data_IF_637270083532
#
_entry.id   IF_637270083532
#
_cell.length_a   1.000
_cell.length_b   1.000
_cell.length_c   1.000
_cell.angle_alpha   90.00
_cell.angle_beta   90.00
_cell.angle_gamma   90.00
#
_symmetry.space_group_name_H-M   'P 1'
#
loop_
_entity.id
_entity.type
_entity.pdbx_description
1 polymer ?
#
# COMPACT_ATOMS: atom_id res chain seq x y z
N UNK A 1 16.94 -40.58 -7.14
CA UNK A 1 16.55 -39.65 -7.10
C UNK A 1 15.22 -38.78 -7.36
N UNK A 2 15.27 -38.65 -6.34
CA UNK A 2 13.63 -37.77 -5.41
C UNK A 2 13.35 -36.95 -6.03
N UNK A 3 12.44 -36.34 -6.75
CA UNK A 3 11.72 -34.83 -6.95
C UNK A 3 11.36 -34.46 -5.36
N UNK A 4 11.56 -33.35 -5.40
CA UNK A 4 11.42 -32.54 -4.33
C UNK A 4 9.73 -32.15 -4.18
N UNK A 5 8.90 -33.12 -2.76
CA UNK A 5 7.57 -32.65 -2.85
C UNK A 5 7.58 -31.57 -2.51
N UNK A 6 6.56 -30.47 -3.18
CA UNK A 6 6.20 -29.23 -2.64
C UNK A 6 5.59 -29.50 -1.11
N UNK A 7 6.56 -27.85 -0.49
CA UNK A 7 6.31 -27.86 0.17
C UNK A 7 4.84 -27.60 1.18
N UNK A 8 4.23 -27.87 2.11
CA UNK A 8 2.82 -28.00 2.50
C UNK A 8 2.22 -26.36 2.38
N UNK A 9 3.48 -25.39 2.95
CA UNK A 9 3.58 -24.43 2.87
C UNK A 9 3.59 -23.32 1.27
N UNK A 10 3.97 -23.99 0.10
CA UNK A 10 3.89 -23.23 -1.16
C UNK A 10 2.28 -23.39 -1.93
N UNK A 11 2.00 -24.76 -1.16
CA UNK A 11 0.61 -25.04 -1.81
C UNK A 11 -0.50 -24.02 -1.24
N UNK A 12 -0.39 -23.86 0.06
CA UNK A 12 -1.15 -22.90 0.98
C UNK A 12 -0.95 -21.47 0.22
N UNK A 13 0.44 -20.84 -0.33
CA UNK A 13 0.62 -19.77 -0.77
C UNK A 13 -0.19 -19.92 -2.42
N UNK A 14 -0.34 -20.56 -2.77
CA UNK A 14 -1.19 -20.68 -4.03
C UNK A 14 -2.47 -20.36 -3.96
N UNK A 15 -3.20 -21.30 -2.63
CA UNK A 15 -4.71 -21.71 -2.38
C UNK A 15 -4.71 -20.10 -2.63
N UNK A 16 -3.89 -19.41 -1.30
CA UNK A 16 -4.04 -18.07 -0.59
C UNK A 16 -4.28 -16.70 -2.20
N UNK A 17 -3.39 -17.32 -3.10
CA UNK A 17 -3.48 -16.13 -4.36
C UNK A 17 -4.60 -16.21 -5.08
N UNK A 18 -4.78 -17.27 -5.21
CA UNK A 18 -6.28 -17.73 -5.91
C UNK A 18 -7.61 -17.26 -5.45
N UNK A 19 -7.74 -17.39 -4.17
CA UNK A 19 -8.70 -16.93 -3.39
C UNK A 19 -8.43 -15.01 -3.51
N UNK A 20 -7.26 -14.94 -3.30
CA UNK A 20 -7.22 -12.79 -3.45
C UNK A 20 -7.71 -12.67 -5.17
N UNK A 21 -7.12 -13.71 -6.25
CA UNK A 21 -7.37 -13.21 -7.58
C UNK A 21 -9.13 -13.38 -7.27
N UNK A 22 -9.84 -14.91 -7.15
CA UNK A 22 -11.25 -14.61 -7.45
C UNK A 22 -12.09 -13.73 -7.25
N UNK A 23 -11.54 -13.04 -6.08
CA UNK A 23 -12.51 -12.21 -5.02
C UNK A 23 -11.58 -10.80 -6.09
N UNK A 24 -10.81 -10.32 -6.43
CA UNK A 24 -10.32 -9.14 -7.45
C UNK A 24 -11.07 -9.86 -8.55
N UNK A 25 -11.40 -10.67 -9.38
CA UNK A 25 -12.68 -10.60 -10.01
C UNK A 25 -14.20 -10.70 -9.43
N UNK A 26 -14.56 -10.44 -8.35
CA UNK A 26 -15.82 -10.07 -8.14
C UNK A 26 -16.73 -9.22 -8.82
N UNK A 27 -17.87 -9.19 -8.16
CA UNK A 27 -19.14 -8.74 -8.63
C UNK A 27 -19.25 -7.18 -8.05
N UNK A 28 -18.82 -6.75 -7.13
CA UNK A 28 -18.82 -5.36 -6.17
C UNK A 28 -17.60 -5.01 -5.82
N UNK A 29 -17.94 -3.35 -5.87
CA UNK A 29 -16.16 -2.84 -5.16
C UNK A 29 -15.76 -3.48 -3.91
N UNK A 30 -17.02 -3.77 -2.95
CA UNK A 30 -16.23 -4.58 -1.78
C UNK A 30 -15.53 -5.70 -1.76
N UNK A 31 -15.55 -6.42 -2.78
CA UNK A 31 -14.77 -7.91 -3.27
C UNK A 31 -13.56 -7.56 -3.90
N UNK A 32 -13.54 -6.64 -4.93
CA UNK A 32 -12.42 -6.00 -5.61
C UNK A 32 -11.39 -5.68 -4.69
N UNK A 33 -11.68 -4.55 -3.67
CA UNK A 33 -10.92 -4.46 -2.60
C UNK A 33 -10.35 -5.08 -1.58
N UNK A 34 -11.26 -6.21 -1.04
CA UNK A 34 -10.90 -7.06 -0.21
C UNK A 34 -9.65 -8.17 -0.94
N UNK A 35 -10.23 -8.48 -2.84
CA UNK A 35 -8.92 -9.18 -3.20
C UNK A 35 -7.69 -8.27 -3.36
N UNK A 36 -7.98 -7.21 -3.51
CA UNK A 36 -6.60 -6.05 -3.54
C UNK A 36 -6.01 -6.20 -1.93
N UNK A 37 -6.55 -5.98 -0.99
CA UNK A 37 -5.61 -5.98 0.06
C UNK A 37 -5.54 -7.14 0.39
N UNK A 38 -5.96 -8.81 -0.09
CA UNK A 38 -4.95 -9.64 0.46
C UNK A 38 -4.22 -10.38 -0.56
N UNK A 39 -4.25 -9.35 -1.87
CA UNK A 39 -3.03 -9.89 -2.91
C UNK A 39 -1.76 -8.98 -2.23
N UNK A 40 -2.63 -7.41 -1.21
CA UNK A 40 -0.97 -6.62 -0.39
C UNK A 40 -0.49 -7.66 0.42
N UNK A 41 -0.79 -8.55 1.39
CA UNK A 41 -0.82 -9.19 2.33
C UNK A 41 -0.01 -10.57 2.08
N UNK A 42 -0.57 -11.04 0.65
CA UNK A 42 -0.11 -12.42 0.22
C UNK A 42 1.56 -11.94 -0.98
N UNK A 43 1.66 -10.60 -0.88
CA UNK A 43 3.17 -9.30 -1.39
C UNK A 43 4.06 -9.78 -0.36
N UNK A 44 3.53 -9.03 0.62
CA UNK A 44 4.55 -8.87 1.72
C UNK A 44 4.69 -9.93 2.67
N UNK A 45 3.85 -10.99 2.43
CA UNK A 45 4.55 -12.41 2.88
C UNK A 45 5.25 -13.20 1.79
N UNK A 46 5.32 -13.26 1.10
CA UNK A 46 6.26 -13.82 0.11
C UNK A 46 7.16 -12.60 0.29
N UNK A 47 7.36 -11.33 0.44
CA UNK A 47 8.77 -11.04 0.80
C UNK A 47 9.69 -11.04 1.96
N UNK A 48 8.61 -11.48 2.80
CA UNK A 48 9.42 -11.70 4.17
C UNK A 48 9.93 -13.72 4.31
N UNK A 49 9.19 -14.03 3.44
CA UNK A 49 10.15 -15.65 2.55
C UNK A 49 11.15 -15.69 2.26
N UNK A 50 11.25 -14.84 1.48
CA UNK A 50 12.23 -14.63 0.50
C UNK A 50 13.64 -14.27 0.89
N UNK A 51 13.29 -12.81 2.27
CA UNK A 51 13.86 -12.55 3.41
C UNK A 51 14.92 -13.74 3.72
N UNK A 52 13.73 -14.49 4.54
CA UNK A 52 14.22 -15.60 5.58
C UNK A 52 14.86 -16.66 4.97
N UNK A 53 14.75 -16.70 3.21
CA UNK A 53 15.33 -18.02 2.20
C UNK A 53 16.44 -17.39 2.25
N UNK A 54 17.19 -15.95 1.89
CA UNK A 54 17.91 -15.37 1.86
C UNK A 54 19.11 -15.31 3.09
N UNK A 55 18.55 -15.59 3.89
CA UNK A 55 19.03 -15.66 4.99
C UNK A 55 19.60 -16.54 5.76
N UNK A 56 19.17 -17.66 5.35
CA UNK A 56 19.03 -19.08 5.25
C UNK A 56 20.20 -19.74 4.48
N UNK A 57 20.16 -19.14 3.01
CA UNK A 57 21.44 -18.97 2.05
C UNK A 57 22.67 -18.67 2.41
N UNK A 58 22.26 -17.71 3.70
CA UNK A 58 23.70 -17.00 4.08
C UNK A 58 24.25 -17.50 5.23
N UNK A 59 23.54 -17.85 5.88
CA UNK A 59 24.27 -19.26 6.90
C UNK A 59 24.63 -20.46 6.50
N UNK A 60 24.21 -21.50 5.85
CA UNK A 60 24.79 -22.32 4.78
C UNK A 60 26.34 -22.19 3.83
N UNK A 61 26.06 -20.65 4.03
CA UNK A 61 27.91 -20.20 3.31
C UNK A 61 28.51 -20.01 4.12
N UNK A 62 28.14 -19.60 5.32
CA UNK A 62 28.94 -18.91 6.41
C UNK A 62 29.21 -20.19 7.12
N UNK A 63 28.66 -21.09 7.20
CA UNK A 63 28.81 -22.74 7.63
C UNK A 63 29.99 -23.30 7.05
N UNK A 64 29.58 -23.58 5.57
CA UNK A 64 30.85 -24.28 4.19
C UNK A 64 31.82 -23.33 4.98
N UNK A 65 32.08 -21.92 4.82
CA UNK A 65 33.46 -21.50 4.64
C UNK A 65 33.83 -22.25 6.04
N UNK A 66 33.44 -21.97 7.19
CA UNK A 66 34.08 -22.42 8.47
C UNK A 66 34.53 -23.66 8.46
N UNK A 67 33.41 -24.69 8.24
CA UNK A 67 33.85 -25.74 8.33
C UNK A 67 35.39 -26.26 7.25
N UNK A 68 35.20 -25.39 6.06
CA UNK A 68 36.63 -25.74 5.52
C UNK A 68 37.96 -25.11 6.20
N UNK A 69 37.33 -23.74 6.52
CA UNK A 69 38.63 -23.00 7.49
C UNK A 69 38.95 -24.16 8.87
N UNK A 70 38.16 -24.88 9.49
CA UNK A 70 38.45 -26.09 10.38
C UNK A 70 38.82 -27.25 9.94
N UNK A 71 38.43 -27.50 8.89
CA UNK A 71 38.93 -28.90 8.26
C UNK A 71 40.36 -28.50 7.77
N UNK A 72 40.80 -27.38 7.53
CA UNK A 72 42.14 -26.88 6.47
C UNK A 72 43.36 -26.80 8.20
N UNK A 73 42.61 -26.71 9.16
CA UNK A 73 43.23 -26.68 10.42
C UNK A 73 43.61 -27.69 11.21
N UNK A 74 42.66 -28.90 10.55
CA UNK A 74 42.94 -30.23 11.44
C UNK A 74 43.51 -31.18 10.32
N UNK A 75 44.22 -30.74 9.14
CA UNK A 75 44.70 -31.25 8.37
C UNK A 75 46.25 -31.06 8.37
N UNK A 76 46.59 -29.75 9.21
CA UNK A 76 47.71 -28.80 9.29
C UNK A 76 47.86 -28.89 10.89
N UNK A 77 47.52 -29.89 11.52
CA UNK A 77 47.93 -30.43 12.87
C UNK A 77 49.32 -30.58 12.45
N UNK A 78 50.08 -30.14 13.74
CA UNK A 78 51.33 -30.75 13.43
C UNK A 78 51.86 -32.51 13.84
N UNK A 79 52.20 -32.88 13.00
CA UNK A 79 53.18 -34.43 13.28
C UNK A 79 53.95 -34.20 14.09
N UNK A 80 53.93 -34.83 15.38
CA UNK A 80 55.04 -34.81 16.65
C UNK A 80 56.56 -34.98 15.63
N UNK A 81 57.24 -34.70 16.27
CA UNK A 81 58.70 -34.68 14.88
C UNK A 81 58.88 -35.83 15.54
N UNK A 82 58.89 -36.90 14.85
CA UNK A 82 59.67 -38.14 14.98
C UNK A 82 60.01 -38.59 13.56
N UNK A 83 61.44 -38.56 13.70
CA UNK A 83 62.79 -39.21 12.65
C UNK A 83 62.89 -38.20 11.42
N UNK A 84 64.32 -37.55 11.73
CA UNK A 84 65.07 -37.07 10.37
C UNK A 84 64.99 -38.37 9.19
N UNK A 85 65.66 -38.07 8.26
CA UNK A 85 66.39 -39.01 6.70
C UNK A 85 65.20 -40.03 5.69
N UNK A 86 64.57 -38.74 4.96
CA UNK A 86 64.03 -39.30 3.29
C UNK A 86 63.95 -38.38 2.66
N UNK A 87 64.47 -38.53 1.41
CA UNK A 87 64.95 -37.44 0.13
C UNK A 87 64.00 -36.95 -0.41
N UNK A 88 64.01 -35.59 -1.15
CA UNK A 88 62.93 -34.78 -1.66
C UNK A 88 62.41 -35.07 -3.21
N UNK A 89 61.81 -36.22 -3.75
CA UNK A 89 61.24 -36.34 -4.48
C UNK A 89 59.84 -36.53 -5.20
N UNK A 90 59.12 -36.02 -5.33
CA UNK A 90 57.87 -35.82 -5.86
C UNK A 90 57.27 -34.65 -6.37
N UNK A 91 57.20 -33.82 -7.51
CA UNK A 91 56.51 -32.76 -7.44
C UNK A 91 54.72 -33.81 -7.99
N UNK A 92 53.99 -33.57 -6.90
CA UNK A 92 52.55 -33.69 -7.23
C UNK A 92 52.14 -32.18 -6.76
N UNK A 93 51.52 -31.83 -8.00
CA UNK A 93 50.54 -30.61 -7.34
C UNK A 93 49.37 -31.15 -7.76
N UNK A 94 49.23 -32.20 -5.94
CA UNK A 94 47.95 -32.80 -6.38
C UNK A 94 47.36 -32.20 -5.98
N UNK A 95 46.07 -31.62 -7.04
CA UNK A 95 44.63 -31.17 -6.63
C UNK A 95 44.15 -30.40 -5.59
N UNK A 96 43.94 -29.75 -4.69
CA UNK A 96 43.68 -29.05 -3.26
C UNK A 96 42.10 -29.43 -3.11
N UNK A 97 42.04 -30.37 -2.76
CA UNK A 97 40.60 -30.59 -2.74
C UNK A 97 39.75 -30.22 -2.18
N UNK A 98 40.17 -29.50 -1.37
CA UNK A 98 39.42 -28.08 -0.07
C UNK A 98 39.44 -27.29 -0.75
N UNK A 99 40.11 -26.60 -1.77
CA UNK A 99 40.05 -25.81 -3.10
C UNK A 99 38.88 -26.22 -3.64
N UNK A 100 38.85 -27.21 -4.51
CA UNK A 100 38.07 -27.69 -5.35
C UNK A 100 36.74 -27.98 -4.85
N UNK A 101 36.58 -28.24 -3.28
CA UNK A 101 35.24 -28.65 -2.74
C UNK A 101 34.60 -27.00 -2.51
N UNK A 102 35.33 -25.76 -2.19
CA UNK A 102 34.66 -24.50 -1.69
C UNK A 102 34.83 -23.88 -3.29
N UNK A 103 35.49 -24.21 -4.58
CA UNK A 103 35.08 -24.12 -5.48
C UNK A 103 33.31 -24.56 -6.37
N UNK A 104 33.06 -25.86 -5.91
CA UNK A 104 31.79 -26.31 -6.20
C UNK A 104 30.68 -26.18 -5.27
N UNK A 105 31.05 -25.62 -4.24
CA UNK A 105 29.99 -25.34 -3.08
C UNK A 105 30.28 -23.65 -2.79
N UNK A 106 30.50 -22.71 -3.89
CA UNK A 106 30.54 -21.58 -3.88
C UNK A 106 29.92 -21.34 -5.61
N UNK A 107 29.84 -21.74 -6.31
CA UNK A 107 29.18 -21.98 -7.51
C UNK A 107 27.87 -22.58 -7.39
N UNK A 108 27.40 -23.90 -6.66
CA UNK A 108 26.43 -23.74 -6.00
C UNK A 108 25.76 -22.85 -5.27
N UNK A 109 26.22 -22.13 -4.34
CA UNK A 109 25.81 -21.07 -3.55
C UNK A 109 25.24 -20.29 -4.19
N UNK A 110 26.29 -19.57 -5.34
CA UNK A 110 26.39 -18.54 -6.35
C UNK A 110 24.70 -18.91 -7.18
N UNK A 111 24.25 -20.15 -7.61
CA UNK A 111 23.67 -20.67 -8.83
C UNK A 111 21.89 -20.72 -7.29
N UNK A 112 22.20 -20.71 -6.53
CA UNK A 112 20.71 -20.94 -5.69
C UNK A 112 20.41 -19.13 -5.28
N UNK A 113 21.63 -18.21 -5.13
CA UNK A 113 21.03 -17.29 -5.32
C UNK A 113 20.83 -16.34 -6.61
N UNK A 114 21.46 -16.14 -7.18
CA UNK A 114 20.65 -16.20 -8.58
C UNK A 114 19.24 -16.95 -9.02
N UNK A 115 19.31 -18.14 -8.36
CA UNK A 115 18.12 -18.49 -8.91
C UNK A 115 16.85 -18.02 -7.86
N UNK A 116 17.09 -18.03 -6.58
CA UNK A 116 16.12 -16.68 -5.85
C UNK A 116 15.75 -15.55 -5.93
N UNK A 117 17.05 -14.41 -6.75
CA UNK A 117 17.12 -13.44 -7.72
C UNK A 117 16.17 -13.26 -8.25
N UNK A 118 15.97 -13.86 -9.32
CA UNK A 118 15.18 -14.75 -10.57
C UNK A 118 13.70 -15.15 -9.84
N UNK A 119 13.39 -15.85 -9.29
CA UNK A 119 12.39 -16.25 -8.55
C UNK A 119 11.96 -14.86 -7.86
N UNK A 120 12.71 -14.49 -7.06
CA UNK A 120 11.91 -12.61 -6.68
C UNK A 120 11.18 -11.59 -7.59
N UNK A 121 12.21 -11.78 -8.59
CA UNK A 121 11.70 -10.64 -9.99
C UNK A 121 10.81 -10.78 -10.29
N UNK A 122 10.39 -12.41 -10.85
CA UNK A 122 9.46 -12.75 -11.39
C UNK A 122 8.20 -12.86 -10.84
N UNK A 123 8.30 -12.94 -9.29
CA UNK A 123 7.12 -12.90 -8.66
C UNK A 123 7.07 -11.77 -8.11
N UNK A 124 7.52 -10.25 -8.16
CA UNK A 124 7.67 -9.06 -8.14
C UNK A 124 6.66 -8.45 -9.35
N UNK A 125 7.31 -8.86 -10.36
CA UNK A 125 6.54 -8.38 -11.45
C UNK A 125 4.96 -8.97 -11.62
N UNK A 126 5.08 -10.19 -11.58
CA UNK A 126 3.39 -10.85 -11.14
C UNK A 126 2.86 -9.82 -10.16
N UNK A 127 3.26 -9.55 -9.31
CA UNK A 127 2.01 -8.93 -8.30
C UNK A 127 1.69 -7.66 -8.64
N UNK A 128 2.68 -6.83 -9.12
CA UNK A 128 2.75 -5.58 -9.69
C UNK A 128 1.77 -5.44 -10.83
N UNK A 129 1.87 -6.78 -11.62
CA UNK A 129 0.95 -6.80 -12.94
C UNK A 129 -0.73 -6.97 -12.35
N UNK A 130 -0.62 -7.71 -11.20
CA UNK A 130 -2.17 -7.52 -10.18
C UNK A 130 -2.51 -6.80 -9.86
N UNK A 131 -1.87 -6.42 -8.94
CA UNK A 131 -2.37 -4.97 -7.94
C UNK A 131 -3.04 -3.92 -9.16
N UNK A 132 -1.94 -3.84 -10.13
CA UNK A 132 -2.38 -2.59 -11.51
C UNK A 132 -3.78 -2.97 -12.52
N UNK A 133 -3.94 -4.31 -12.82
CA UNK A 133 -4.98 -4.95 -12.82
C UNK A 133 -6.59 -4.63 -12.01
N UNK A 134 -5.90 -5.22 -10.82
CA UNK A 134 -7.06 -4.91 -9.72
C UNK A 134 -7.43 -3.51 -9.64
N UNK A 135 -6.64 -2.39 -9.65
CA UNK A 135 -7.17 -0.99 -9.33
C UNK A 135 -7.67 -0.38 -10.75
N UNK A 136 -7.11 -1.35 -11.71
CA UNK A 136 -8.30 -0.88 -13.01
C UNK A 136 -9.83 -1.38 -13.47
N UNK A 137 -9.67 -2.72 -12.63
CA UNK A 137 -10.98 -2.74 -12.33
C UNK A 137 -11.78 -2.19 -11.60
N UNK A 138 -11.43 -1.67 -10.54
CA UNK A 138 -12.15 -0.96 -9.02
C UNK A 138 -12.54 0.10 -9.79
N UNK A 139 -11.51 1.30 -10.64
CA UNK A 139 -11.74 2.41 -11.39
C UNK A 139 -12.90 2.34 -12.22
N UNK A 140 -12.68 1.20 -13.14
CA UNK A 140 -14.09 0.77 -14.48
C UNK A 140 -14.82 0.28 -14.02
N UNK A 141 -15.14 -0.16 -12.86
CA UNK A 141 -16.28 -0.47 -11.65
C UNK A 141 -17.00 0.80 -10.99
N UNK A 142 -16.09 1.57 -10.36
CA UNK A 142 -16.70 2.64 -10.15
C UNK A 142 -17.33 3.33 -11.36
N UNK A 143 -16.45 3.70 -11.97
CA UNK A 143 -17.24 4.26 -13.50
C UNK A 143 -18.26 3.76 -13.81
N UNK A 144 -18.45 2.34 -14.41
CA UNK A 144 -19.81 2.10 -14.67
C UNK A 144 -21.05 2.24 -13.84
N UNK A 145 -20.55 2.21 -12.47
CA UNK A 145 -21.37 2.31 -11.22
C UNK A 145 -21.90 3.73 -11.13
N UNK A 146 -21.04 4.86 -12.27
CA UNK A 146 -21.44 6.55 -11.98
C UNK A 146 -22.12 6.45 -13.04
N UNK A 147 -22.05 5.96 -14.10
CA UNK A 147 -22.86 5.45 -15.46
C UNK A 147 -24.92 5.06 -15.11
N UNK A 148 -24.60 4.45 -13.64
CA UNK A 148 -26.36 3.80 -13.77
C UNK A 148 -26.62 4.33 -12.72
N UNK A 149 -26.30 4.45 -12.00
CA UNK A 149 -26.57 5.09 -10.16
C UNK A 149 -25.84 6.55 -9.61
N UNK A 150 -26.32 7.25 -9.14
CA UNK A 150 -25.64 8.70 -8.66
C UNK A 150 -25.52 8.22 -7.37
N UNK A 151 -24.57 8.96 -5.92
CA UNK A 151 -24.36 8.89 -5.00
C UNK A 151 -25.12 9.48 -4.54
N UNK A 152 -26.32 9.17 -3.26
CA UNK A 152 -26.81 9.77 -2.80
C UNK A 152 -26.11 10.70 -1.68
N UNK A 153 -26.49 12.21 -1.26
CA UNK A 153 -26.12 13.04 -0.45
C UNK A 153 -26.95 13.75 0.32
N UNK A 154 -27.29 13.44 1.63
CA UNK A 154 -27.74 14.65 2.21
C UNK A 154 -26.54 15.75 3.07
N UNK A 155 -27.09 16.57 2.61
CA UNK A 155 -26.20 18.04 3.03
C UNK A 155 -26.97 18.95 4.04
N UNK A 156 -26.72 19.09 5.16
CA UNK A 156 -27.29 19.98 6.33
C UNK A 156 -26.32 21.04 6.24
N UNK A 157 -26.77 22.90 6.11
CA UNK A 157 -26.45 23.50 6.42
C UNK A 157 -26.86 24.61 7.31
N UNK A 158 -25.78 25.36 7.82
CA UNK A 158 -26.79 25.87 9.52
C UNK A 158 -25.83 27.09 9.18
N UNK A 159 -26.65 28.71 9.33
CA UNK A 159 -26.15 29.47 9.30
C UNK A 159 -25.69 29.85 10.74
N UNK A 160 -24.48 30.42 11.25
CA UNK A 160 -23.93 30.80 12.63
C UNK A 160 -23.71 32.23 12.34
N UNK A 161 -24.49 32.91 13.08
CA UNK A 161 -24.73 34.51 12.88
C UNK A 161 -24.66 34.71 12.15
N UNK A 162 -24.38 36.16 11.50
CA UNK A 162 -24.12 36.68 9.87
C UNK A 162 -23.19 36.21 9.05
N UNK A 163 -22.13 35.96 9.19
CA UNK A 163 -21.11 35.74 8.18
C UNK A 163 -20.37 34.83 8.15
N UNK A 164 -20.73 33.59 8.97
CA UNK A 164 -19.88 32.10 8.90
C UNK A 164 -20.97 31.15 9.56
N UNK A 165 -21.06 29.62 8.68
CA UNK A 165 -21.65 28.63 8.21
C UNK A 165 -20.89 27.36 8.47
N UNK A 166 -21.78 26.61 9.59
CA UNK A 166 -21.42 25.14 9.28
C UNK A 166 -22.17 24.67 8.61
N UNK A 167 -21.27 23.22 7.58
CA UNK A 167 -22.18 22.12 6.60
C UNK A 167 -21.55 20.89 6.76
N UNK A 168 -22.70 20.04 7.37
CA UNK A 168 -22.63 18.68 7.50
C UNK A 168 -23.49 17.99 6.48
N UNK A 169 -22.74 16.62 6.26
CA UNK A 169 -23.48 16.02 5.48
C UNK A 169 -23.88 14.62 6.56
N UNK A 170 -25.15 13.86 6.14
CA UNK A 170 -25.23 12.65 6.88
C UNK A 170 -24.49 11.54 5.81
N UNK A 171 -23.80 10.78 6.92
CA UNK A 171 -22.92 9.68 6.63
C UNK A 171 -24.12 8.93 5.90
N UNK A 172 -23.11 8.96 4.34
CA UNK A 172 -23.88 7.88 3.42
C UNK A 172 -23.13 6.46 3.88
N UNK A 173 -23.40 5.35 3.19
CA UNK A 173 -23.24 3.86 3.31
C UNK A 173 -21.64 4.17 2.68
N UNK A 174 -21.27 2.98 2.86
CA UNK A 174 -19.46 2.93 2.56
C UNK A 174 -19.75 2.68 1.11
N UNK A 175 -20.34 1.64 0.37
CA UNK A 175 -20.02 2.45 -1.26
C UNK A 175 -20.84 3.92 -1.77
N UNK A 176 -21.67 4.11 -1.61
CA UNK A 176 -22.21 5.46 -2.13
C UNK A 176 -21.31 6.76 -1.49
N UNK A 177 -20.27 6.55 -0.07
CA UNK A 177 -19.49 7.52 -0.03
C UNK A 177 -17.94 7.50 -0.92
N UNK A 178 -17.73 6.44 -1.07
CA UNK A 178 -16.33 5.93 -2.19
C UNK A 178 -16.60 6.40 -3.39
N UNK A 179 -18.01 6.30 -4.04
CA UNK A 179 -18.42 6.87 -5.09
C UNK A 179 -18.48 8.15 -5.28
N UNK A 180 -19.16 8.91 -3.86
CA UNK A 180 -19.05 10.41 -3.88
C UNK A 180 -17.57 10.59 -3.71
N UNK A 181 -16.70 10.52 -3.00
CA UNK A 181 -15.47 10.92 -3.02
C UNK A 181 -14.55 10.83 -4.85
N UNK A 182 -14.87 9.88 -5.80
CA UNK A 182 -14.82 10.07 -6.72
C UNK A 182 -14.91 11.07 -7.63
N UNK A 183 -16.37 11.07 -7.23
CA UNK A 183 -17.18 12.06 -8.25
C UNK A 183 -16.88 13.97 -7.92
N UNK A 184 -16.59 13.73 -6.79
CA UNK A 184 -15.58 15.42 -6.27
C UNK A 184 -14.48 15.47 -5.92
N UNK A 185 -13.08 14.32 -6.10
CA UNK A 185 -11.90 14.81 -6.04
C UNK A 185 -11.62 13.87 -7.10
N UNK A 186 -12.43 13.04 -8.05
CA UNK A 186 -11.57 12.11 -8.91
C UNK A 186 -10.70 11.35 -8.32
N UNK A 187 -10.66 11.07 -7.47
CA UNK A 187 -9.44 10.25 -6.51
C UNK A 187 -10.16 9.04 -5.88
N UNK A 188 -9.98 7.79 -5.99
CA UNK A 188 -10.33 6.17 -4.95
C UNK A 188 -9.26 6.57 -4.01
N UNK A 189 -10.65 5.85 -2.31
CA UNK A 189 -8.84 5.68 -1.91
C UNK A 189 -8.41 4.09 -1.89
N UNK A 190 -7.21 3.92 -1.26
CA UNK A 190 -6.69 2.32 -1.32
C UNK A 190 -7.06 1.51 -0.48
N UNK A 191 -8.29 1.69 0.38
CA UNK A 191 -8.58 0.76 1.14
C UNK A 191 -10.52 0.97 1.20
N UNK A 192 -11.04 0.27 1.00
CA UNK A 192 -13.07 0.55 1.08
C UNK A 192 -13.46 1.35 1.83
N UNK A 193 -13.11 1.21 3.34
CA UNK A 193 -13.70 1.53 4.85
C UNK A 193 -12.13 2.59 4.55
N UNK A 194 -11.64 2.97 4.00
CA UNK A 194 -10.80 4.33 4.62
C UNK A 194 -11.33 5.71 5.13
N UNK A 195 -12.20 6.17 4.97
CA UNK A 195 -13.04 7.29 5.29
C UNK A 195 -13.59 6.71 6.58
N UNK A 196 -14.50 5.97 6.71
CA UNK A 196 -15.16 4.88 7.95
C UNK A 196 -14.07 4.63 9.15
N UNK A 197 -12.61 4.82 8.90
CA UNK A 197 -11.46 4.43 9.99
C UNK A 197 -11.77 5.05 11.13
N UNK A 198 -12.39 4.63 12.20
CA UNK A 198 -12.62 4.95 13.24
C UNK A 198 -11.33 5.35 13.93
N UNK A 199 -10.30 5.09 13.77
CA UNK A 199 -9.23 5.82 14.16
C UNK A 199 -8.65 7.47 14.51
N UNK A 200 -9.49 7.51 13.44
CA UNK A 200 -9.99 9.43 13.66
C UNK A 200 -10.53 9.73 14.74
N UNK A 201 -11.70 8.95 15.35
CA UNK A 201 -12.08 9.38 16.75
C UNK A 201 -11.36 9.42 18.39
N UNK A 202 -9.93 8.80 18.19
CA UNK A 202 -9.33 9.10 19.13
C UNK A 202 -9.19 10.15 19.90
N UNK A 203 -9.83 10.28 21.26
CA UNK A 203 -9.25 11.76 22.00
C UNK A 203 -7.74 12.03 22.29
N UNK A 204 -7.33 12.26 21.39
CA UNK A 204 -5.83 12.58 21.63
C UNK A 204 -5.58 13.80 20.62
N UNK A 205 -4.22 13.78 20.29
CA UNK A 205 -3.33 14.59 19.09
C UNK A 205 -4.06 14.06 17.96
N UNK A 206 -4.48 14.94 16.98
CA UNK A 206 -5.12 14.55 15.63
C UNK A 206 -4.45 13.65 15.01
N UNK A 207 -5.34 12.36 14.54
CA UNK A 207 -5.09 11.35 13.96
C UNK A 207 -4.12 11.61 12.76
N UNK A 208 -3.13 10.41 12.35
CA UNK A 208 -2.28 10.52 11.60
C UNK A 208 -3.58 10.36 10.14
N UNK A 209 -3.49 10.92 8.93
CA UNK A 209 -4.17 11.29 7.56
C UNK A 209 -3.96 10.53 6.88
N UNK A 210 -3.03 9.71 7.21
CA UNK A 210 -2.43 8.55 5.98
C UNK A 210 -1.82 7.16 6.66
N UNK A 211 -2.38 6.09 5.33
CA UNK A 211 -1.41 4.55 5.63
C UNK A 211 -0.14 4.91 5.86
N UNK A 212 0.63 4.43 6.39
CA UNK A 212 2.30 4.36 6.42
C UNK A 212 2.40 2.91 5.45
N UNK A 213 1.97 2.14 5.40
CA UNK A 213 1.94 0.82 4.68
C UNK A 213 1.75 0.95 3.44
N UNK A 214 1.55 2.05 2.60
CA UNK A 214 0.99 1.82 1.74
C UNK A 214 1.82 2.68 0.88
N UNK A 215 3.13 2.76 0.93
CA UNK A 215 4.22 3.38 0.44
C UNK A 215 4.03 5.05 0.62
N UNK A 216 3.64 5.68 1.54
CA UNK A 216 3.50 6.71 1.77
C UNK A 216 4.63 6.76 3.02
N UNK A 217 5.63 7.97 2.66
CA UNK A 217 7.08 8.31 3.13
C UNK A 217 6.41 9.21 4.52
N UNK A 218 5.45 9.82 4.37
CA UNK A 218 4.98 10.91 5.34
C UNK A 218 3.13 10.45 5.84
N UNK A 219 3.11 9.93 6.77
CA UNK A 219 2.07 9.55 7.65
C UNK A 219 0.97 11.01 8.26
N UNK A 220 2.12 12.18 8.32
CA UNK A 220 2.09 12.94 8.71
C UNK A 220 2.46 14.45 8.04
N UNK A 221 2.20 15.18 6.92
CA UNK A 221 2.88 16.29 6.28
C UNK A 221 2.91 17.88 7.47
N UNK A 222 3.87 18.14 7.79
CA UNK A 222 4.98 19.45 7.99
C UNK A 222 4.10 20.45 7.49
N UNK A 223 3.59 20.43 6.62
CA UNK A 223 3.12 21.36 5.40
C UNK A 223 2.26 21.10 4.62
N UNK A 224 0.85 22.07 4.91
CA UNK A 224 -0.58 21.47 4.35
C UNK A 224 -0.35 21.32 2.60
N UNK A 225 0.58 22.21 2.16
CA UNK A 225 0.86 22.32 0.93
C UNK A 225 1.52 21.01 0.01
N UNK A 226 2.04 20.04 1.08
CA UNK A 226 2.89 18.90 0.79
C UNK A 226 1.49 18.23 0.64
N UNK A 227 0.39 18.01 1.74
CA UNK A 227 -0.87 16.82 1.44
C UNK A 227 -1.22 17.12 0.49
N UNK A 228 -1.32 18.67 0.34
CA UNK A 228 -2.44 18.91 -0.71
C UNK A 228 -1.58 18.25 -2.27
N UNK A 229 -0.73 18.94 -2.48
CA UNK A 229 0.34 18.51 -3.56
C UNK A 229 -0.12 16.44 -4.39
N UNK A 230 -0.08 15.92 -3.21
CA UNK A 230 -0.24 14.66 -3.13
C UNK A 230 -1.84 14.40 -3.31
N UNK A 231 -2.74 14.99 -3.11
CA UNK A 231 -4.02 14.74 -3.32
C UNK A 231 -4.59 15.56 -4.53
N UNK A 232 -4.09 16.46 -5.12
CA UNK A 232 -4.03 16.88 -6.13
C UNK A 232 -3.38 16.65 -7.57
N UNK A 233 -2.29 15.87 -7.27
CA UNK A 233 -1.83 14.90 -8.22
C UNK A 233 -2.64 14.01 -9.18
N UNK A 234 -3.01 14.85 -10.17
CA UNK A 234 -3.36 13.68 -11.98
C UNK A 234 -3.04 12.68 -11.61
N UNK A 235 -1.77 12.16 -11.63
CA UNK A 235 -1.15 10.56 -11.83
C UNK A 235 -1.48 9.74 -10.66
N UNK A 236 -2.21 10.00 -9.71
CA UNK A 236 -2.19 9.46 -8.30
C UNK A 236 -3.35 9.37 -8.30
N UNK A 237 -4.52 7.92 -9.04
CA UNK A 237 -6.01 8.05 -9.28
C UNK A 237 -6.36 7.72 -7.52
N UNK A 238 -5.31 6.71 -6.50
CA UNK A 238 -5.64 5.80 -5.50
C UNK A 238 -4.55 6.68 -4.49
N UNK A 239 -5.37 7.07 -3.82
CA UNK A 239 -4.98 7.95 -2.28
C UNK A 239 -4.90 7.10 -1.19
N UNK A 240 -3.90 7.31 0.21
CA UNK A 240 -3.73 6.00 0.91
C UNK A 240 -4.00 7.46 2.33
N UNK A 241 -5.47 7.75 1.99
CA UNK A 241 -6.00 8.65 3.08
C UNK A 241 -6.64 8.28 4.02
N UNK A 242 -7.19 8.45 5.32
CA UNK A 242 -7.98 8.22 5.97
C UNK A 242 -8.77 9.01 6.84
N UNK A 243 -9.97 8.48 7.07
CA UNK A 243 -10.95 9.33 7.34
C UNK A 243 -11.57 11.07 6.49
N UNK A 244 -10.91 11.50 5.51
CA UNK A 244 -10.88 12.57 4.80
C UNK A 244 -11.53 12.54 3.08
N UNK A 245 -12.10 13.13 2.79
CA UNK A 245 -11.92 13.46 1.13
C UNK A 245 -11.47 14.76 1.12
N UNK A 246 -10.53 15.19 0.22
CA UNK A 246 -10.46 16.67 -0.32
C UNK A 246 -11.01 16.73 -1.48
N UNK A 247 -11.58 17.97 -1.53
CA UNK A 247 -12.40 18.60 -3.19
C UNK A 247 -11.88 19.62 -3.21
N UNK A 248 -12.18 19.54 -4.76
CA UNK A 248 -11.69 21.29 -5.16
C UNK A 248 -12.60 21.54 -5.57
N UNK A 249 -13.13 23.00 -6.38
CA UNK A 249 -13.78 23.61 -6.96
C UNK A 249 -13.30 23.66 -8.24
N UNK A 250 -13.86 22.84 -9.62
CA UNK A 250 -13.16 23.18 -10.98
C UNK A 250 -12.70 24.81 -10.89
N UNK A 251 -11.82 25.36 -11.67
CA UNK A 251 -11.65 26.36 -12.34
C UNK A 251 -11.21 27.37 -10.72
N UNK A 252 -10.97 27.28 -9.59
CA UNK A 252 -11.21 27.46 -8.46
C UNK A 252 -9.52 26.97 -7.88
N UNK A 253 -9.04 28.29 -7.45
CA UNK A 253 -7.61 27.60 -6.47
C UNK A 253 -7.98 27.44 -4.93
N UNK A 254 -8.81 28.59 -4.73
CA UNK A 254 -9.55 28.82 -3.30
C UNK A 254 -11.20 28.94 -3.54
N UNK A 255 -11.25 28.68 -2.32
CA UNK A 255 -11.04 27.96 -1.20
C UNK A 255 -11.14 26.27 -1.49
N UNK A 256 -10.27 25.93 -0.93
CA UNK A 256 -10.07 24.46 -0.70
C UNK A 256 -10.86 23.33 0.24
N UNK A 257 -11.49 22.32 0.02
CA UNK A 257 -12.48 21.83 0.53
C UNK A 257 -12.04 20.41 1.37
N UNK A 258 -12.38 19.95 2.29
CA UNK A 258 -11.93 18.72 3.08
C UNK A 258 -13.12 18.68 3.88
N UNK A 259 -13.79 16.58 3.42
CA UNK A 259 -14.63 16.61 4.69
C UNK A 259 -13.81 15.32 5.33
N UNK A 260 -14.20 15.90 6.36
CA UNK A 260 -13.70 14.49 7.55
C UNK A 260 -14.92 13.87 8.50
N UNK A 261 -14.61 12.78 8.40
CA UNK A 261 -15.31 11.90 9.66
C UNK A 261 -15.22 12.22 10.56
N UNK A 262 -16.62 12.62 11.68
CA UNK A 262 -16.58 13.17 12.73
C UNK A 262 -17.79 11.62 13.27
N UNK A 263 -17.45 10.80 13.79
CA UNK A 263 -18.71 10.22 14.27
C UNK A 263 -19.65 9.76 13.19
N UNK A 264 -20.78 10.31 13.55
CA UNK A 264 -22.09 10.00 13.08
C UNK A 264 -22.00 10.75 11.85
N UNK A 265 -21.74 11.99 11.52
CA UNK A 265 -21.49 13.11 11.19
C UNK A 265 -20.62 13.13 10.00
N UNK A 266 -20.59 14.10 8.71
CA UNK A 266 -19.18 14.60 7.86
C UNK A 266 -19.03 15.63 8.24
N UNK A 267 -18.01 16.41 8.34
CA UNK A 267 -18.29 17.81 8.71
C UNK A 267 -17.33 18.61 7.52
N UNK A 268 -17.92 19.61 6.72
CA UNK A 268 -17.42 20.44 5.86
C UNK A 268 -16.18 21.22 6.61
N UNK A 269 -14.62 21.29 6.00
CA UNK A 269 -14.25 22.33 6.64
C UNK A 269 -13.12 23.49 5.12
N UNK A 270 -12.90 24.11 4.95
CA UNK A 270 -12.44 25.13 4.31
C UNK A 270 -11.36 25.70 4.67
N UNK A 271 -10.41 25.90 3.27
CA UNK A 271 -9.59 26.69 3.79
C UNK A 271 -9.33 27.98 2.52
N UNK A 272 -9.79 29.32 3.10
CA UNK A 272 -10.03 30.15 2.51
C UNK A 272 -9.15 30.60 1.47
N UNK A 273 -8.00 30.94 1.72
CA UNK A 273 -6.49 31.90 1.29
C UNK A 273 -5.39 30.89 0.96
N UNK A 274 -5.52 29.80 1.16
CA UNK A 274 -4.13 29.29 0.98
C UNK A 274 -3.07 29.62 1.98
N UNK A 275 -3.13 30.18 3.13
CA UNK A 275 -2.17 30.72 4.20
C UNK A 275 -3.04 30.13 5.77
N UNK A 276 -4.32 30.38 5.69
CA UNK A 276 -4.91 30.25 7.08
C UNK A 276 -5.27 28.74 7.15
N UNK A 277 -5.21 27.92 7.87
CA UNK A 277 -5.35 26.28 8.26
C UNK A 277 -7.03 26.30 7.75
N UNK A 278 -7.28 24.66 8.27
CA UNK A 278 -8.93 24.71 7.61
C UNK A 278 -9.98 25.01 8.58
N UNK A 279 -11.00 25.31 8.57
CA UNK A 279 -11.65 25.50 9.63
C UNK A 279 -13.18 25.15 9.25
N UNK A 280 -13.72 24.15 9.89
CA UNK A 280 -14.95 23.95 10.61
C UNK A 280 -16.12 24.96 10.16
N UNK A 281 -16.06 25.88 10.92
CA UNK A 281 -17.07 26.83 11.04
C UNK A 281 -16.43 27.83 9.94
N UNK A 282 -16.57 27.23 8.86
CA UNK A 282 -15.89 28.24 7.79
C UNK A 282 -17.26 30.14 6.98
N UNK A 283 -16.27 30.69 6.45
CA UNK A 283 -17.02 31.95 6.14
C UNK A 283 -18.20 31.60 5.11
N UNK A 284 -19.37 32.15 4.98
CA UNK A 284 -20.49 32.42 4.89
C UNK A 284 -19.88 31.73 3.12
N UNK A 285 -19.38 33.12 2.50
CA UNK A 285 -19.25 32.54 1.23
C UNK A 285 -18.72 31.69 0.35
N UNK A 286 -17.83 30.61 1.70
CA UNK A 286 -16.56 29.30 1.34
C UNK A 286 -18.24 28.36 1.11
N UNK A 287 -18.83 28.14 2.63
CA UNK A 287 -20.27 27.67 2.80
C UNK A 287 -21.04 27.49 1.34
N UNK A 288 -21.29 28.62 1.29
CA UNK A 288 -22.12 29.28 -0.21
C UNK A 288 -22.43 28.32 -1.78
N UNK A 289 -20.92 28.88 -1.43
CA UNK A 289 -19.83 28.11 -2.43
C UNK A 289 -19.80 26.44 -2.70
N UNK A 290 -19.33 26.05 -1.82
CA UNK A 290 -19.42 24.27 -1.26
C UNK A 290 -20.65 23.75 -1.85
N UNK A 291 -21.73 24.78 -1.32
CA UNK A 291 -23.50 24.05 -1.13
C UNK A 291 -24.13 24.47 -2.85
N UNK A 292 -23.57 25.66 -3.41
CA UNK A 292 -23.71 25.65 -5.12
C UNK A 292 -22.70 24.96 -5.79
N UNK A 293 -21.96 24.15 -5.47
CA UNK A 293 -21.24 23.24 -6.01
C UNK A 293 -21.57 22.11 -6.27
N UNK A 294 -22.38 21.23 -4.58
CA UNK A 294 -23.21 20.41 -4.62
C UNK A 294 -24.61 20.07 -5.73
N UNK A 295 -25.26 21.75 -5.40
CA UNK A 295 -26.10 22.03 -6.51
C UNK A 295 -26.03 21.74 -8.01
N UNK A 296 -24.83 22.21 -8.44
CA UNK A 296 -24.15 21.85 -9.61
C UNK A 296 -24.29 20.36 -10.05
N UNK A 297 -23.65 19.55 -8.86
CA UNK A 297 -23.54 18.15 -9.62
C UNK A 297 -25.03 17.75 -9.44
N UNK A 298 -26.06 18.14 -8.52
CA UNK A 298 -26.67 17.38 -9.06
C UNK A 298 -27.69 17.56 -10.47
N UNK A 299 -27.71 19.02 -10.95
CA UNK A 299 -28.00 19.43 -11.93
C UNK A 299 -27.11 19.09 -13.16
N UNK A 300 -26.26 19.01 -12.80
CA UNK A 300 -25.31 17.74 -13.85
C UNK A 300 -25.59 16.25 -13.74
N UNK A 301 -26.79 15.48 -12.96
CA UNK A 301 -26.85 14.30 -13.01
C UNK A 301 -25.83 13.47 -12.39
N UNK A 302 -24.49 14.52 -11.20
CA UNK A 302 -23.66 13.51 -11.03
C UNK A 302 -24.09 12.58 -9.87
N UNK A 303 -25.25 13.22 -8.91
CA UNK A 303 -25.60 12.74 -7.83
C UNK A 303 -26.58 13.35 -7.05
N UNK A 304 -27.68 12.47 -6.48
CA UNK A 304 -28.50 12.64 -5.66
C UNK A 304 -28.35 13.49 -4.43
N UNK A 305 -29.14 15.11 -4.54
CA UNK A 305 -28.60 15.47 -3.34
C UNK A 305 -29.86 16.11 -2.68
N UNK A 306 -30.32 16.20 -1.47
CA UNK A 306 -30.85 16.39 -0.35
C UNK A 306 -30.51 17.91 0.43
N UNK A 307 -31.12 18.89 0.04
CA UNK A 307 -30.49 20.39 0.79
C UNK A 307 -31.51 20.28 1.86
N UNK A 308 -30.68 20.06 3.63
CA UNK A 308 -31.54 20.75 4.43
C UNK A 308 -31.03 22.20 4.95
N UNK A 309 -31.86 23.47 5.01
CA UNK A 309 -31.29 24.12 5.24
C UNK A 309 -32.22 24.55 6.97
N UNK A 310 -31.16 24.57 7.83
CA UNK A 310 -31.67 24.94 9.36
C UNK A 310 -31.61 26.58 9.67
#
# INVERSE_FOLDING_TARGET
MSEPQPSQLSLAHLDGIDDALARAHGASLEDLYDGWRRLLVTQAGAALRRASERETLDLRAGMLLRSVENARALMMSPVPAASADAPPDASLAAADPLGSFIAESQRELEGAREALRRRAEDEERFFQSEIAQVKARVQQHADTLLAHHRPRVEAQVQPVGRDRSLVHLVRPEPQELLLFAYVVSGKLFTRFDAFLDDSVDELGPEPPRFYREEGNDSVRFDRLEDEEALLDDPSQRFVPVKGMISLRIPGRAFPRFRLMNRGPLIEAEARPDGRSPYEHLMPREAAELLVGFLIKLKIDRRIELVLKLA
#
